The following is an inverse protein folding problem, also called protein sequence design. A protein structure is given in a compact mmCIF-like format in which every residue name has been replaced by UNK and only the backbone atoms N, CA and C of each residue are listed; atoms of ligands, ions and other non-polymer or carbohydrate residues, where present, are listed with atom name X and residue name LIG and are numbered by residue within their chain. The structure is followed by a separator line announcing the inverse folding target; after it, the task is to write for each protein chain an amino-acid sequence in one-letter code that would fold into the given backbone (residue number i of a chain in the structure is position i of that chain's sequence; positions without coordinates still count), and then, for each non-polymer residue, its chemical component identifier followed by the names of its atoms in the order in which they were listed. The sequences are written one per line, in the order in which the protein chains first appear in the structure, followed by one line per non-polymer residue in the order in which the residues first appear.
data_IF_780922061997
#
_entry.id   IF_780922061997
#
_cell.length_a   1.000
_cell.length_b   1.000
_cell.length_c   1.000
_cell.angle_alpha   90.00
_cell.angle_beta   90.00
_cell.angle_gamma   90.00
#
_symmetry.space_group_name_H-M   'P 1'
#
loop_
_entity.id
_entity.type
_entity.pdbx_description
1 polymer ?
#
# COMPACT_ATOMS: atom_id res chain seq x y z
N UNK A 1 1.80 5.99 3.60
CA UNK A 1 1.54 4.64 2.33
C UNK A 1 2.46 3.24 2.38
N UNK A 2 3.67 3.69 2.71
CA UNK A 2 4.77 2.20 2.76
C UNK A 2 4.30 1.18 3.63
N UNK A 3 3.77 1.33 4.56
CA UNK A 3 2.35 -0.23 4.95
C UNK A 3 1.68 -0.30 4.52
N UNK A 4 0.66 0.76 3.84
CA UNK A 4 -0.49 -0.28 3.01
C UNK A 4 0.23 -0.62 1.79
N UNK A 5 1.41 -0.54 1.22
CA UNK A 5 1.85 -1.04 0.05
C UNK A 5 2.26 -2.60 0.85
N UNK A 6 2.80 -2.82 1.84
CA UNK A 6 3.18 -4.30 2.65
C UNK A 6 1.88 -4.99 2.58
N UNK A 7 0.94 -4.35 3.70
CA UNK A 7 -0.56 -4.89 3.79
C UNK A 7 -1.57 -5.54 2.83
N UNK A 8 -1.94 -4.14 1.65
CA UNK A 8 -2.34 -4.47 1.29
C UNK A 8 -2.17 -4.55 -0.24
N UNK A 9 -1.23 -5.06 -1.00
CA UNK A 9 -1.06 -4.80 -2.11
C UNK A 9 -1.88 -5.20 -3.18
N UNK A 10 -2.45 -6.15 -3.13
CA UNK A 10 -4.05 -6.46 -3.62
C UNK A 10 -4.86 -5.59 -3.62
N UNK A 11 -5.01 -4.61 -3.06
CA UNK A 11 -6.35 -3.67 -2.68
C UNK A 11 -6.43 -3.37 -4.11
N UNK A 12 -8.21 -3.12 -4.38
CA UNK A 12 -8.26 -2.51 -5.43
C UNK A 12 -8.78 -1.13 -5.63
N UNK A 13 -8.20 -0.05 -6.09
CA UNK A 13 -8.40 1.15 -6.11
C UNK A 13 -8.68 1.70 -7.05
N UNK A 14 -10.23 1.98 -7.06
CA UNK A 14 -11.06 2.60 -8.56
C UNK A 14 -9.90 4.01 -9.32
N UNK A 15 -9.83 3.73 -10.07
CA UNK A 15 -8.74 4.66 -10.63
C UNK A 15 -9.41 4.85 -12.06
N UNK A 16 -9.08 6.26 -12.01
CA UNK A 16 -9.26 6.96 -13.72
C UNK A 16 -8.62 7.13 -14.43
N UNK A 17 -8.26 6.04 -15.47
CA UNK A 17 -7.15 6.05 -16.21
C UNK A 17 -7.57 6.72 -17.76
N UNK A 18 -6.94 7.60 -18.04
CA UNK A 18 -6.80 8.10 -19.26
C UNK A 18 -5.87 7.63 -20.04
N UNK A 19 -6.06 6.41 -21.36
CA UNK A 19 -5.92 6.02 -22.27
C UNK A 19 -5.72 7.15 -23.35
N UNK A 20 -4.98 7.32 -24.31
CA UNK A 20 -4.73 8.80 -25.03
C UNK A 20 -5.94 9.28 -26.01
N UNK A 21 -6.61 7.89 -26.01
CA UNK A 21 -8.21 8.34 -26.87
C UNK A 21 -9.28 7.60 -26.01
N UNK A 22 -9.25 6.85 -24.98
CA UNK A 22 -10.31 6.07 -24.13
C UNK A 22 -9.99 6.81 -22.57
N UNK A 23 -10.94 7.23 -21.67
CA UNK A 23 -11.04 7.81 -20.71
C UNK A 23 -11.96 6.59 -20.08
N UNK A 24 -11.24 5.58 -18.88
CA UNK A 24 -11.62 4.54 -18.33
C UNK A 24 -12.03 4.45 -16.42
N UNK A 25 -12.62 4.08 -15.86
CA UNK A 25 -12.65 3.68 -14.06
C UNK A 25 -12.45 2.20 -14.60
N UNK A 26 -10.85 1.57 -13.84
CA UNK A 26 -10.55 0.53 -13.85
C UNK A 26 -10.38 0.25 -12.31
N UNK A 27 -10.12 -0.61 -11.86
CA UNK A 27 -9.73 -1.60 -10.48
C UNK A 27 -8.18 -1.88 -10.55
N UNK A 28 -7.29 -0.80 -10.25
CA UNK A 28 -5.94 -0.92 -10.42
C UNK A 28 -5.53 -1.68 -9.07
N UNK A 29 -4.72 -2.38 -8.69
CA UNK A 29 -4.39 -2.93 -7.79
C UNK A 29 -3.18 -1.97 -6.99
N UNK A 30 -3.29 -1.71 -5.67
CA UNK A 30 -2.72 -0.72 -4.97
C UNK A 30 -0.76 -0.55 -4.99
N UNK A 31 -0.67 -1.76 -5.21
CA UNK A 31 0.98 -2.51 -5.41
C UNK A 31 1.58 -1.33 -6.54
N UNK A 32 0.57 -1.38 -7.44
CA UNK A 32 1.31 -0.45 -9.24
C UNK A 32 0.87 1.10 -8.66
N UNK A 33 0.06 1.23 -8.06
CA UNK A 33 -0.19 3.13 -8.17
C UNK A 33 0.63 3.24 -7.46
N UNK A 34 1.18 2.77 -6.00
CA UNK A 34 2.00 2.75 -5.08
C UNK A 34 3.54 2.97 -5.39
N UNK A 35 3.75 1.95 -6.11
CA UNK A 35 4.82 1.49 -6.91
C UNK A 35 5.28 2.56 -7.61
N UNK A 36 4.43 3.02 -8.70
CA UNK A 36 4.66 3.94 -9.47
C UNK A 36 4.90 5.42 -8.80
N UNK A 37 4.01 5.87 -8.22
CA UNK A 37 4.11 7.14 -7.61
C UNK A 37 5.36 7.24 -6.87
N UNK A 38 5.88 6.01 -5.67
CA UNK A 38 7.32 5.74 -5.33
C UNK A 38 8.54 6.00 -6.14
N UNK A 39 8.40 5.67 -6.77
CA UNK A 39 8.99 5.31 -8.15
C UNK A 39 9.69 6.44 -8.90
N UNK A 40 8.71 7.79 -8.86
CA UNK A 40 9.18 9.02 -9.38
C UNK A 40 9.40 9.90 -8.54
N UNK A 41 9.19 9.35 -6.78
CA UNK A 41 10.08 9.76 -5.85
C UNK A 41 11.61 9.63 -6.49
N UNK A 42 11.88 9.02 -6.62
CA UNK A 42 13.52 8.24 -6.98
C UNK A 42 14.09 8.90 -7.78
N UNK A 43 13.36 9.42 -9.04
CA UNK A 43 13.85 10.05 -10.31
C UNK A 43 13.83 10.98 -9.81
N UNK A 44 12.99 11.51 -9.07
CA UNK A 44 12.76 13.23 -8.58
C UNK A 44 14.00 13.88 -7.69
N UNK A 45 14.74 12.86 -7.39
CA UNK A 45 15.77 13.18 -6.32
C UNK A 45 17.04 14.40 -6.81
N UNK A 46 16.74 15.25 -6.10
CA UNK A 46 17.69 16.48 -6.10
C UNK A 46 16.90 17.60 -7.27
N UNK A 47 15.52 17.25 -7.21
CA UNK A 47 14.74 18.47 -7.30
C UNK A 47 14.10 19.20 -6.42
N UNK A 48 13.86 20.75 -6.20
CA UNK A 48 13.98 21.55 -5.31
C UNK A 48 12.42 21.67 -4.77
N UNK A 49 11.62 21.31 -5.81
CA UNK A 49 10.26 21.49 -5.78
C UNK A 49 9.44 20.77 -4.84
N UNK A 50 9.83 19.30 -4.89
CA UNK A 50 9.23 18.22 -3.82
C UNK A 50 10.07 17.61 -2.90
N UNK A 51 9.39 17.60 -1.87
CA UNK A 51 10.64 17.04 -0.60
C UNK A 51 10.17 15.31 -0.40
N UNK A 52 11.43 14.97 -1.45
CA UNK A 52 11.68 13.95 -2.20
C UNK A 52 11.88 12.77 -0.55
N UNK A 53 13.19 13.76 -0.18
CA UNK A 53 13.66 12.49 1.31
C UNK A 53 12.42 12.01 1.99
N UNK A 54 11.68 13.03 2.46
CA UNK A 54 10.61 12.80 3.51
C UNK A 54 9.48 11.63 3.14
N UNK A 55 9.28 11.96 1.43
CA UNK A 55 8.30 10.87 0.58
C UNK A 55 8.92 9.19 1.02
N UNK A 56 10.29 9.35 0.39
CA UNK A 56 11.58 7.96 0.46
C UNK A 56 11.25 7.54 1.88
N UNK A 57 11.89 8.24 2.54
CA UNK A 57 11.79 8.04 3.85
C UNK A 57 11.18 7.68 4.83
N UNK A 58 10.13 7.86 4.73
CA UNK A 58 8.35 7.83 5.50
C UNK A 58 7.46 6.68 4.72
N UNK A 59 7.92 6.13 3.50
CA UNK A 59 7.61 4.96 3.08
C UNK A 59 8.55 4.32 3.21
N UNK A 60 9.47 3.80 3.51
CA UNK A 60 10.50 2.77 3.64
C UNK A 60 10.04 2.24 5.46
N UNK A 61 10.22 3.59 6.29
CA UNK A 61 9.83 3.26 7.40
C UNK A 61 8.98 2.85 7.60
N UNK A 62 7.41 3.37 7.14
CA UNK A 62 6.17 2.78 6.90
C UNK A 62 6.47 1.54 6.74
N UNK A 63 6.73 0.65 5.87
CA UNK A 63 7.29 -1.00 5.41
C UNK A 63 8.41 -1.16 6.17
N UNK A 64 9.23 -0.77 7.08
CA UNK A 64 9.74 -1.59 8.52
C UNK A 64 8.97 -1.69 9.44
N UNK A 65 8.33 -0.58 9.54
CA UNK A 65 7.67 -0.51 10.97
C UNK A 65 6.36 -1.62 11.10
N UNK A 66 5.94 -1.95 9.69
CA UNK A 66 4.68 -2.57 9.96
C UNK A 66 5.49 -4.30 9.46
N UNK A 67 6.27 -4.14 9.14
CA UNK A 67 6.68 -5.46 9.30
C UNK A 67 6.99 -6.03 10.76
N UNK A 68 7.71 -5.35 11.34
CA UNK A 68 8.31 -5.28 12.87
C UNK A 68 6.98 -5.22 13.64
N UNK A 69 6.54 -4.63 13.32
CA UNK A 69 4.79 -4.71 14.65
C UNK A 69 3.88 -5.33 14.33
N UNK A 70 3.79 -6.24 12.96
CA UNK A 70 2.47 -6.86 12.50
C UNK A 70 1.95 -8.13 13.70
N UNK A 71 0.84 -7.63 14.57
CA UNK A 71 0.60 -8.73 15.12
C UNK A 71 -0.04 -9.95 14.65
N UNK A 72 0.10 -10.98 14.89
CA UNK A 72 -0.03 -11.93 14.09
C UNK A 72 -1.63 -11.88 14.56
N UNK A 73 -2.79 -12.38 13.58
CA UNK A 73 -4.10 -12.30 13.82
C UNK A 73 -4.36 -13.24 14.55
N UNK A 74 -5.19 -12.95 16.18
CA UNK A 74 -5.68 -13.46 16.96
C UNK A 74 -6.64 -14.68 16.18
N UNK A 75 -6.32 -16.05 16.43
CA UNK A 75 -7.15 -17.03 15.92
C UNK A 75 -8.65 -16.78 16.75
N UNK A 76 -9.05 -16.50 15.76
CA UNK A 76 -10.43 -16.09 16.87
C UNK A 76 -10.71 -17.81 16.90
N UNK A 77 -10.53 -17.80 18.43
CA UNK A 77 -11.14 -19.06 19.32
C UNK A 77 -12.70 -19.66 19.18
N UNK A 78 -13.08 -20.25 17.97
CA UNK A 78 -14.62 -20.55 17.96
C UNK A 78 -14.84 -21.54 19.24
N UNK A 79 -15.31 -20.88 20.43
CA UNK A 79 -15.90 -21.51 21.17
C UNK A 79 -17.35 -22.28 20.52
N UNK A 80 -17.36 -23.60 20.45
CA UNK A 80 -18.20 -24.25 20.14
C UNK A 80 -19.42 -24.10 21.43
N UNK A 81 -20.64 -23.77 20.43
CA UNK A 81 -21.80 -23.32 22.07
C UNK A 81 -22.51 -24.55 22.11
N UNK A 82 -22.26 -26.11 21.16
CA UNK A 82 -22.96 -26.72 21.56
C UNK A 82 -22.48 -27.65 22.61
N UNK A 83 -21.61 -27.23 23.80
CA UNK A 83 -21.45 -28.04 24.84
C UNK A 83 -21.26 -29.74 25.13
N UNK A 84 -21.09 -30.39 23.92
CA UNK A 84 -20.43 -31.54 24.04
C UNK A 84 -18.99 -32.04 24.34
N UNK A 85 -18.74 -32.17 25.96
CA UNK A 85 -17.62 -32.80 25.80
C UNK A 85 -17.50 -33.91 26.40
#
# INVERSE_FOLDING_TARGET
LGAYFVLYPKAKIKTFVVLIIFIQIIYVPAVFILGFWFFRQIIGIGSDDIAWYAHIGGFLVGMFLVRRFKRPRSRRIIIDPSGEW
#
